data_IF_186747634335
#
_entry.id   IF_186747634335
#
_cell.length_a   1.000
_cell.length_b   1.000
_cell.length_c   1.000
_cell.angle_alpha   90.00
_cell.angle_beta   90.00
_cell.angle_gamma   90.00
#
_symmetry.space_group_name_H-M   'P 1'
#
loop_
_entity.id
_entity.type
_entity.pdbx_description
1 polymer ?
#
# COMPACT_ATOMS: atom_id res chain seq x y z
N UNK A 1 9.98 18.88 10.88
CA UNK A 1 9.90 18.23 10.52
C UNK A 1 9.93 16.51 10.76
N UNK A 2 10.86 16.27 11.84
CA UNK A 2 10.82 15.32 12.46
C UNK A 2 9.59 14.50 12.70
N UNK A 3 8.97 15.30 13.89
CA UNK A 3 7.45 14.97 14.25
C UNK A 3 6.57 14.30 12.96
N UNK A 4 6.63 15.14 11.94
CA UNK A 4 5.55 14.94 11.36
C UNK A 4 5.85 13.34 10.68
N UNK A 5 7.00 13.43 9.95
CA UNK A 5 7.52 12.26 9.50
C UNK A 5 7.22 11.13 10.49
N UNK A 6 7.22 11.24 11.94
CA UNK A 6 6.94 10.20 12.96
C UNK A 6 5.03 10.05 13.16
N UNK A 7 4.17 11.34 12.63
CA UNK A 7 3.34 10.82 12.79
C UNK A 7 3.03 10.06 11.55
N UNK A 8 3.50 10.29 10.53
CA UNK A 8 2.76 9.27 8.96
C UNK A 8 3.14 7.93 9.35
N UNK A 9 4.93 7.68 10.31
CA UNK A 9 5.31 6.24 10.22
C UNK A 9 4.16 5.79 11.24
N UNK A 10 3.58 6.39 12.30
CA UNK A 10 2.27 5.83 13.09
C UNK A 10 1.46 5.57 11.85
N UNK A 11 0.78 6.31 11.47
CA UNK A 11 -0.45 6.07 10.28
C UNK A 11 -0.16 4.77 9.28
N UNK A 12 0.94 4.43 8.94
CA UNK A 12 1.85 3.54 7.97
C UNK A 12 1.70 2.17 9.06
N UNK A 13 2.09 2.45 10.00
CA UNK A 13 2.15 1.25 10.87
C UNK A 13 0.74 0.87 11.51
N UNK A 14 0.32 1.53 12.09
CA UNK A 14 -1.87 1.46 11.94
C UNK A 14 -2.17 0.38 10.58
N UNK A 15 -1.97 1.08 9.42
CA UNK A 15 -2.62 0.34 8.69
C UNK A 15 -1.89 -1.18 8.44
N UNK A 16 -0.39 -1.57 8.37
CA UNK A 16 -0.11 -2.32 8.57
C UNK A 16 -0.20 -3.25 9.23
N UNK A 17 -0.53 -2.92 10.79
CA UNK A 17 -0.67 -3.51 12.21
C UNK A 17 -2.42 -4.42 11.93
N UNK A 18 -3.45 -3.35 11.51
CA UNK A 18 -4.65 -3.85 11.06
C UNK A 18 -4.81 -4.56 9.78
N UNK A 19 -4.22 -4.17 9.04
CA UNK A 19 -4.40 -5.69 7.74
C UNK A 19 -4.08 -6.94 8.22
N UNK A 20 -2.37 -6.70 9.17
CA UNK A 20 -1.82 -8.21 9.92
C UNK A 20 -2.70 -9.04 10.35
N UNK A 21 -3.59 -8.12 11.73
CA UNK A 21 -5.08 -8.59 12.21
C UNK A 21 -5.91 -8.93 12.12
N UNK A 22 -6.40 -8.30 10.64
CA UNK A 22 -7.35 -8.94 9.94
C UNK A 22 -7.03 -10.12 9.08
N UNK A 23 -6.24 -10.22 8.60
CA UNK A 23 -5.35 -11.68 8.10
C UNK A 23 -5.36 -12.62 9.13
N UNK A 24 -4.84 -12.79 10.26
CA UNK A 24 -4.54 -13.21 11.60
C UNK A 24 -6.09 -13.88 11.64
N UNK A 25 -7.27 -13.29 12.13
CA UNK A 25 -8.27 -13.22 12.61
C UNK A 25 -8.87 -14.12 11.63
N UNK A 26 -9.45 -13.24 10.41
CA UNK A 26 -10.32 -13.92 9.34
C UNK A 26 -9.57 -14.90 8.40
N UNK A 27 -8.09 -14.61 8.12
CA UNK A 27 -7.72 -15.52 7.08
C UNK A 27 -7.33 -17.32 7.56
N UNK A 28 -8.12 -17.79 8.46
CA UNK A 28 -7.62 -18.93 9.35
C UNK A 28 -5.94 -19.83 8.48
N UNK A 29 -5.47 -19.29 8.62
CA UNK A 29 -3.89 -19.09 8.22
C UNK A 29 -3.50 -20.84 8.17
N UNK A 30 -3.60 -22.05 7.54
CA UNK A 30 -3.19 -22.99 7.09
C UNK A 30 -2.03 -23.27 6.10
N UNK A 31 -0.95 -24.13 6.15
CA UNK A 31 0.06 -24.40 5.13
C UNK A 31 -0.71 -24.56 3.87
N UNK A 32 -1.89 -25.40 4.07
CA UNK A 32 -2.74 -25.66 2.70
C UNK A 32 -3.04 -24.69 2.31
N UNK A 33 -3.88 -23.37 2.70
CA UNK A 33 -4.41 -22.23 1.64
C UNK A 33 -2.62 -21.31 1.98
N UNK A 34 -1.32 -21.88 1.88
CA UNK A 34 -0.32 -20.56 1.42
C UNK A 34 0.60 -21.89 0.48
N UNK A 35 -0.72 -22.60 -0.27
CA UNK A 35 -0.32 -22.93 -1.72
C UNK A 35 -0.80 -22.11 -2.69
N UNK A 36 -0.21 -21.84 -3.73
CA UNK A 36 -0.57 -21.61 -5.02
C UNK A 36 -2.22 -21.98 -5.52
N UNK A 37 -2.57 -21.24 -5.65
CA UNK A 37 -4.41 -21.63 -5.94
C UNK A 37 -4.34 -22.14 -7.24
N UNK A 38 -5.31 -22.92 -7.81
CA UNK A 38 -6.03 -23.27 -9.07
C UNK A 38 -6.48 -22.38 -9.43
N UNK A 39 -6.30 -22.03 -10.74
CA UNK A 39 -6.88 -20.53 -11.07
C UNK A 39 -7.71 -21.36 -12.49
N UNK A 40 -8.91 -20.99 -12.20
CA UNK A 40 -9.93 -21.59 -13.49
C UNK A 40 -10.64 -19.84 -14.09
N UNK A 41 -11.55 -20.07 -15.36
CA UNK A 41 -12.30 -19.19 -15.70
C UNK A 41 -12.99 -17.63 -14.70
N UNK A 42 -13.23 -18.68 -13.78
CA UNK A 42 -14.03 -17.91 -12.55
C UNK A 42 -13.15 -16.94 -11.83
N UNK A 43 -11.87 -17.27 -11.96
CA UNK A 43 -11.21 -17.43 -10.16
C UNK A 43 -9.95 -16.12 -10.92
N UNK A 44 -9.90 -16.37 -12.22
CA UNK A 44 -8.09 -15.73 -13.47
C UNK A 44 -8.85 -14.23 -13.02
N UNK A 45 -9.85 -13.51 -12.57
CA UNK A 45 -9.67 -11.71 -12.08
C UNK A 45 -9.14 -11.94 -10.80
N UNK A 46 -8.92 -12.21 -9.74
CA UNK A 46 -8.67 -12.50 -8.56
C UNK A 46 -7.03 -12.58 -8.53
N UNK A 47 -6.46 -13.02 -9.35
CA UNK A 47 -4.86 -12.84 -9.51
C UNK A 47 -4.50 -11.82 -10.30
N UNK A 48 -5.51 -10.50 -10.90
CA UNK A 48 -5.22 -9.33 -10.65
C UNK A 48 -5.15 -8.14 -10.30
N UNK A 49 -5.67 -8.72 -8.94
CA UNK A 49 -6.12 -7.49 -8.05
C UNK A 49 -4.84 -7.22 -7.44
N UNK A 50 -3.71 -8.00 -7.28
CA UNK A 50 -2.33 -7.21 -6.84
C UNK A 50 -1.50 -6.24 -7.77
N UNK A 51 -1.83 -7.12 -9.10
CA UNK A 51 -1.12 -6.39 -10.26
C UNK A 51 -1.83 -4.69 -10.27
N UNK A 52 -3.51 -4.63 -10.19
CA UNK A 52 -4.02 -3.43 -10.38
C UNK A 52 -3.38 -2.52 -9.07
N UNK A 53 -3.66 -3.27 -7.80
CA UNK A 53 -3.61 -2.57 -6.78
C UNK A 53 -2.30 -2.07 -6.82
N UNK A 54 -1.32 -2.59 -7.45
CA UNK A 54 0.34 -1.83 -7.31
C UNK A 54 0.80 -0.89 -8.81
N UNK A 55 -0.28 -1.27 -9.45
CA UNK A 55 -0.45 0.02 -10.55
C UNK A 55 -1.09 1.15 -10.00
N UNK A 56 -2.45 1.29 -9.51
CA UNK A 56 -3.14 2.21 -9.32
C UNK A 56 -2.59 3.03 -8.00
N UNK A 57 -2.13 2.10 -7.05
CA UNK A 57 -1.58 2.86 -5.86
C UNK A 57 -0.36 3.54 -6.45
N UNK A 58 0.37 2.97 -7.02
CA UNK A 58 1.83 3.91 -7.76
C UNK A 58 1.45 5.25 -8.63
N UNK A 59 0.40 5.36 -9.61
CA UNK A 59 -0.04 5.84 -10.03
C UNK A 59 -0.89 7.17 -9.46
N UNK A 60 -1.42 7.12 -8.77
CA UNK A 60 -2.10 7.75 -7.67
C UNK A 60 -1.34 8.80 -6.64
N UNK A 61 -0.49 7.83 -5.89
CA UNK A 61 0.59 8.72 -5.50
C UNK A 61 1.67 9.14 -6.56
N UNK A 62 1.81 8.96 -7.46
CA UNK A 62 2.72 10.13 -8.65
C UNK A 62 1.85 11.26 -8.90
N UNK A 63 0.62 10.88 -9.38
CA UNK A 63 -0.68 11.79 -9.83
C UNK A 63 -0.65 13.35 -8.67
N UNK A 64 -0.57 12.80 -7.12
CA UNK A 64 -0.82 13.51 -6.36
C UNK A 64 0.70 14.29 -6.20
N UNK A 65 2.08 13.88 -6.19
CA UNK A 65 2.88 14.86 -6.33
C UNK A 65 3.16 14.98 -7.13
N UNK A 66 2.94 15.30 -8.44
CA UNK A 66 2.93 15.78 -9.85
C UNK A 66 2.05 17.65 -9.58
N UNK A 67 1.03 17.63 -8.14
CA UNK A 67 0.36 18.70 -8.31
C UNK A 67 1.24 19.36 -7.23
N UNK A 68 2.69 19.56 -6.77
CA UNK A 68 3.10 19.88 -5.68
C UNK A 68 4.04 21.16 -6.68
N UNK A 69 3.47 22.36 -6.32
CA UNK A 69 4.07 23.20 -7.09
C UNK A 69 5.82 23.43 -6.40
N UNK A 70 6.98 23.17 -7.38
CA UNK A 70 8.10 23.09 -7.08
C UNK A 70 9.09 24.15 -6.29
N UNK A 71 8.47 24.88 -6.35
CA UNK A 71 8.68 26.58 -5.69
C UNK A 71 8.64 26.41 -4.13
N UNK A 72 7.99 25.42 -3.62
CA UNK A 72 6.95 25.23 -2.20
C UNK A 72 8.60 24.96 -1.48
N UNK A 73 8.63 25.03 -0.52
CA UNK A 73 9.46 24.69 0.77
C UNK A 73 8.88 23.48 1.49
N UNK A 74 9.68 22.64 1.66
CA UNK A 74 10.07 21.36 1.68
C UNK A 74 8.48 20.91 3.06
N UNK A 75 8.26 21.61 4.37
CA UNK A 75 7.43 22.01 4.73
C UNK A 75 5.78 22.09 4.59
N UNK A 76 5.95 22.53 3.08
CA UNK A 76 4.54 22.99 2.67
C UNK A 76 3.89 21.91 1.32
N UNK A 77 5.41 21.18 0.98
CA UNK A 77 5.13 20.08 0.17
C UNK A 77 4.49 18.90 0.98
N UNK A 78 5.31 18.48 2.34
CA UNK A 78 4.65 17.65 3.11
C UNK A 78 3.16 17.24 3.35
N UNK A 79 2.23 17.83 3.70
CA UNK A 79 0.88 17.45 3.55
C UNK A 79 0.20 17.26 2.23
N UNK A 80 0.70 17.02 1.30
CA UNK A 80 0.39 16.78 0.17
C UNK A 80 0.89 15.32 -0.07
N UNK A 81 2.17 15.39 0.17
CA UNK A 81 2.68 13.76 -0.05
C UNK A 81 2.42 12.79 1.30
N UNK A 82 1.51 13.26 2.31
CA UNK A 82 1.04 12.81 3.11
C UNK A 82 -0.45 12.18 2.77
N UNK A 83 -0.83 13.31 2.22
CA UNK A 83 -1.91 12.31 1.63
C UNK A 83 -1.83 11.59 0.62
N UNK A 84 -0.95 11.69 -0.58
CA UNK A 84 -0.51 11.03 -1.00
C UNK A 84 -0.05 9.55 -0.80
N UNK A 85 0.52 9.53 0.35
CA UNK A 85 1.47 8.06 0.83
C UNK A 85 -0.38 7.48 1.52
N UNK A 86 -0.96 8.12 2.41
CA UNK A 86 -2.24 7.31 2.61
C UNK A 86 -2.92 6.73 1.70
N UNK A 87 -3.55 8.16 0.62
CA UNK A 87 -4.06 7.06 -0.79
C UNK A 87 -3.37 5.81 -1.38
N UNK A 88 -2.07 5.42 -1.59
CA UNK A 88 -1.24 4.64 -1.62
C UNK A 88 -1.57 3.44 -1.26
N UNK A 89 -1.44 3.90 0.57
CA UNK A 89 -1.08 2.50 1.34
C UNK A 89 -3.03 2.17 1.35
N UNK A 90 -4.13 2.98 1.66
CA UNK A 90 -5.16 2.78 1.34
C UNK A 90 -6.10 1.95 0.33
N UNK A 91 -5.33 1.79 -1.13
CA UNK A 91 -5.42 1.17 -2.13
C UNK A 91 -5.19 -0.23 -2.20
N UNK A 92 -3.91 -0.56 -1.53
CA UNK A 92 -3.28 -1.67 -0.93
C UNK A 92 -3.70 -2.39 -0.29
N UNK A 93 -4.20 -1.81 1.10
CA UNK A 93 -5.15 -2.38 2.37
C UNK A 93 -6.30 -2.68 1.47
N UNK A 94 -6.91 -2.06 0.69
CA UNK A 94 -8.17 -2.60 0.33
C UNK A 94 -8.16 -3.59 -0.66
N UNK A 95 -6.90 -3.65 -1.10
CA UNK A 95 -6.66 -4.88 -1.92
C UNK A 95 -6.79 -6.28 -2.20
N UNK A 96 -6.14 -6.09 -0.59
CA UNK A 96 -5.37 -7.04 0.21
C UNK A 96 -7.18 -7.56 1.40
N UNK A 97 -7.66 -6.44 1.71
CA UNK A 97 -9.09 -6.82 2.08
C UNK A 97 -9.72 -7.47 1.02
N UNK A 98 -10.27 -6.84 -0.07
CA UNK A 98 -10.88 -7.69 -1.35
C UNK A 98 -10.52 -9.09 -1.19
N UNK A 99 -9.08 -9.23 -1.27
CA UNK A 99 -8.69 -11.20 -1.37
C UNK A 99 -9.39 -12.22 -0.06
N UNK A 100 -8.74 -11.26 1.03
CA UNK A 100 -9.53 -11.92 1.91
C UNK A 100 -11.13 -12.09 2.13
N UNK A 101 -11.62 -11.36 2.06
CA UNK A 101 -13.17 -11.53 2.14
C UNK A 101 -13.69 -12.00 1.15
N UNK A 102 -13.39 -12.37 -0.38
CA UNK A 102 -14.05 -12.43 -1.32
C UNK A 102 -13.85 -14.04 -1.93
N UNK A 103 -12.29 -13.69 -1.77
CA UNK A 103 -11.66 -15.52 -1.96
C UNK A 103 -10.40 -15.70 -1.43
N UNK A 104 -10.58 -15.84 0.27
CA UNK A 104 -9.56 -16.55 0.86
C UNK A 104 -8.90 -17.99 0.38
N UNK A 105 -9.66 -18.54 -0.65
CA UNK A 105 -8.49 -19.21 -1.32
C UNK A 105 -6.60 -18.52 -2.27
N UNK A 106 -7.13 -16.80 -2.24
CA UNK A 106 -6.14 -16.27 -3.20
C UNK A 106 -5.24 -15.90 -1.87
N UNK A 107 -5.75 -16.03 -0.60
CA UNK A 107 -4.91 -15.34 0.34
C UNK A 107 -3.52 -15.10 0.49
N UNK A 108 -2.79 -16.14 -0.37
CA UNK A 108 -1.37 -15.74 -0.71
C UNK A 108 -1.05 -14.37 -1.51
N UNK A 109 -1.39 -14.32 -2.53
CA UNK A 109 -1.57 -13.02 -2.91
C UNK A 109 -1.77 -11.41 -2.07
N UNK A 110 -3.22 -11.78 -0.98
CA UNK A 110 -3.27 -11.07 -0.20
C UNK A 110 -2.03 -10.59 0.84
N UNK A 111 -1.31 -11.80 1.03
CA UNK A 111 0.17 -11.40 1.79
C UNK A 111 1.09 -11.32 1.07
N UNK A 112 1.57 -11.14 -0.38
CA UNK A 112 2.22 -10.43 -1.03
C UNK A 112 1.58 -9.04 -1.18
N UNK A 113 0.68 -8.35 -0.96
CA UNK A 113 0.34 -6.97 -1.44
C UNK A 113 0.50 -6.12 -0.08
N UNK A 114 0.58 -7.43 1.41
CA UNK A 114 0.37 -6.68 2.51
C UNK A 114 2.16 -6.56 2.52
N UNK A 115 3.39 -7.55 1.96
CA UNK A 115 4.53 -7.16 1.88
C UNK A 115 5.01 -5.88 1.44
N UNK A 116 4.01 -5.74 0.17
CA UNK A 116 4.95 -4.88 -0.40
C UNK A 116 4.35 -3.22 0.30
N UNK A 117 3.25 -3.39 0.56
CA UNK A 117 2.70 -2.35 1.39
C UNK A 117 3.50 -2.05 2.97
N UNK A 118 4.26 -2.72 3.32
CA UNK A 118 5.21 -2.73 4.76
C UNK A 118 6.24 -1.87 4.20
N UNK A 119 6.99 -2.78 2.82
CA UNK A 119 8.30 -1.78 2.22
C UNK A 119 7.98 -0.48 1.76
N UNK A 120 6.58 0.10 1.52
CA UNK A 120 6.62 1.21 1.30
C UNK A 120 6.72 2.30 2.89
N UNK A 121 6.71 1.99 3.84
CA UNK A 121 7.52 2.74 4.89
C UNK A 121 7.95 4.05 4.76
N UNK A 122 7.14 5.10 5.07
CA UNK A 122 8.15 6.66 4.59
C UNK A 122 9.36 6.67 6.03
N UNK A 123 10.07 6.44 5.08
CA UNK A 123 11.52 6.99 5.51
C UNK A 123 11.80 8.56 5.36
N UNK A 124 12.85 9.33 5.78
CA UNK A 124 13.10 10.51 5.69
C UNK A 124 13.84 10.75 4.39
N UNK A 125 14.91 9.42 4.24
CA UNK A 125 15.43 9.33 3.05
C UNK A 125 14.36 9.12 1.69
N UNK A 126 13.23 8.08 2.02
CA UNK A 126 12.62 8.05 0.88
C UNK A 126 11.24 9.57 0.62
N UNK A 127 10.96 10.16 1.61
CA UNK A 127 10.61 11.20 1.69
C UNK A 127 11.38 12.01 0.48
N UNK A 128 12.08 12.46 1.00
CA UNK A 128 13.78 13.18 0.10
C UNK A 128 13.56 12.78 -1.15
N UNK A 129 13.50 12.02 -1.63
CA UNK A 129 13.70 11.14 -3.33
C UNK A 129 12.59 11.35 -3.59
N UNK A 130 11.26 11.13 -3.07
CA UNK A 130 10.25 10.96 -3.76
C UNK A 130 9.65 12.64 -4.01
N UNK A 131 10.32 13.44 -2.98
CA UNK A 131 9.89 14.93 -3.57
C UNK A 131 10.86 15.94 -4.17
N UNK A 132 11.80 15.09 -4.29
CA UNK A 132 12.87 15.73 -5.31
C UNK A 132 12.79 14.95 -6.99
N UNK A 133 12.83 13.92 -6.78
CA UNK A 133 11.58 13.47 -8.36
C UNK A 133 10.76 13.89 -9.00
N UNK A 134 9.65 14.15 -7.55
CA UNK A 134 8.87 15.59 -8.23
C UNK A 134 8.89 16.73 -8.98
N UNK A 135 10.20 17.04 -8.85
CA UNK A 135 10.59 18.31 -9.73
C UNK A 135 11.44 18.50 -10.99
N UNK A 136 11.57 16.89 -11.26
CA UNK A 136 12.00 16.71 -13.10
C UNK A 136 10.41 16.73 -13.92
#
# INVERSE_FOLDING_TARGET
MSEKIKALQIIHLAICAGTIIAYYILGDLSIEKLRIPTIDSSSAVYVLIPVLAFVLSSFLFKSQLKQINPKLKLEEKFPIYQTASILRWAVLEGAAFLILILKPEFILFGILVLIYLIFLRPTAERIDNDLSDSNN
#
